data_IF_727256028015
#
_entry.id   IF_727256028015
#
_cell.length_a   1.000
_cell.length_b   1.000
_cell.length_c   1.000
_cell.angle_alpha   90.00
_cell.angle_beta   90.00
_cell.angle_gamma   90.00
#
_symmetry.space_group_name_H-M   'P 1'
#
loop_
_entity.id
_entity.type
_entity.pdbx_description
1 polymer ?
#
# COMPACT_ATOMS: atom_id res chain seq x y z
N UNK A 1 -31.95 -38.00 -0.73
CA UNK A 1 -31.48 -37.93 0.91
C UNK A 1 -30.84 -36.67 0.87
N UNK A 2 -30.68 -36.04 2.46
CA UNK A 2 -31.29 -34.69 3.14
C UNK A 2 -30.32 -33.62 2.45
N UNK A 3 -30.78 -32.59 1.95
CA UNK A 3 -30.61 -31.37 2.11
C UNK A 3 -30.00 -30.94 3.25
N UNK A 4 -28.83 -30.51 3.55
CA UNK A 4 -28.31 -29.77 4.56
C UNK A 4 -28.36 -28.13 4.02
N UNK A 5 -29.38 -27.23 4.68
CA UNK A 5 -28.70 -25.93 5.16
C UNK A 5 -27.51 -25.93 5.96
N UNK A 6 -26.40 -24.84 4.89
CA UNK A 6 -25.46 -24.11 5.51
C UNK A 6 -25.54 -22.98 5.21
N UNK A 7 -25.20 -22.63 6.46
CA UNK A 7 -25.71 -20.72 6.74
C UNK A 7 -24.92 -20.03 6.08
N UNK A 8 -25.78 -19.11 5.05
CA UNK A 8 -25.41 -18.01 4.35
C UNK A 8 -24.97 -17.18 5.29
N UNK A 9 -23.54 -17.20 5.64
CA UNK A 9 -23.00 -15.80 6.11
C UNK A 9 -21.25 -16.22 6.35
N UNK A 10 -20.47 -16.22 5.52
CA UNK A 10 -18.77 -15.68 5.63
C UNK A 10 -18.24 -15.91 4.13
N UNK A 11 -18.89 -16.10 3.27
CA UNK A 11 -18.23 -16.49 1.79
C UNK A 11 -17.28 -14.79 1.42
N UNK A 12 -16.51 -13.96 1.96
CA UNK A 12 -15.18 -13.33 1.38
C UNK A 12 -14.28 -14.35 0.82
N UNK A 13 -14.77 -14.80 -0.28
CA UNK A 13 -13.19 -15.53 -0.86
C UNK A 13 -12.07 -14.59 -0.63
N UNK A 14 -10.78 -14.75 0.07
CA UNK A 14 -9.59 -14.61 -0.70
C UNK A 14 -8.99 -15.72 -1.26
N UNK A 15 -8.83 -15.45 -3.00
CA UNK A 15 -7.66 -15.87 -4.16
C UNK A 15 -6.63 -15.86 -3.36
N UNK A 16 -6.47 -17.15 -3.00
CA UNK A 16 -4.95 -17.82 -3.10
C UNK A 16 -5.03 -18.08 -4.35
N UNK A 17 -3.94 -17.10 -5.02
CA UNK A 17 -3.47 -18.04 -6.26
C UNK A 17 -2.51 -18.47 -6.05
N UNK A 18 -2.40 -20.04 -5.71
CA UNK A 18 -1.42 -21.15 -5.98
C UNK A 18 -1.99 -22.26 -6.82
N UNK A 19 -1.29 -22.10 -7.98
CA UNK A 19 -1.11 -22.74 -9.27
C UNK A 19 -0.30 -24.28 -8.62
N UNK A 20 -1.62 -25.56 -8.60
CA UNK A 20 -1.46 -26.77 -8.69
C UNK A 20 -0.49 -27.09 -10.10
N UNK A 21 0.71 -27.61 -10.33
CA UNK A 21 1.53 -27.74 -11.05
C UNK A 21 1.02 -29.94 -11.48
N UNK A 22 0.12 -29.82 -11.93
CA UNK A 22 -0.52 -31.25 -12.62
C UNK A 22 0.49 -31.78 -12.97
N UNK A 23 1.26 -33.00 -12.58
CA UNK A 23 2.56 -33.64 -13.06
C UNK A 23 1.35 -35.04 -13.27
N UNK A 24 1.24 -34.93 -14.97
CA UNK A 24 0.77 -35.88 -15.71
C UNK A 24 1.84 -37.34 -15.16
N UNK A 25 2.01 -38.04 -15.10
CA UNK A 25 3.18 -39.23 -14.32
C UNK A 25 2.50 -39.88 -15.89
N UNK A 26 3.84 -40.10 -16.97
CA UNK A 26 3.74 -41.26 -17.78
C UNK A 26 4.68 -42.62 -16.95
N UNK A 27 4.50 -43.56 -17.71
CA UNK A 27 5.18 -44.35 -16.83
C UNK A 27 6.12 -45.11 -16.91
N UNK A 28 6.94 -45.25 -15.90
CA UNK A 28 7.95 -46.69 -15.12
C UNK A 28 8.93 -46.88 -17.05
N UNK A 29 9.95 -46.68 -17.20
CA UNK A 29 11.05 -47.64 -17.64
C UNK A 29 12.52 -47.56 -16.83
N UNK A 30 12.68 -48.78 -16.14
CA UNK A 30 13.62 -49.72 -15.58
C UNK A 30 15.04 -49.01 -16.41
N UNK A 31 16.14 -49.04 -15.68
CA UNK A 31 16.65 -49.75 -14.72
C UNK A 31 17.99 -48.84 -14.81
N UNK A 32 18.93 -48.62 -13.99
CA UNK A 32 20.14 -49.07 -12.84
C UNK A 32 21.02 -48.36 -12.56
N UNK A 33 20.95 -48.55 -10.98
CA UNK A 33 21.61 -47.66 -10.29
C UNK A 33 23.50 -48.22 -9.81
N UNK A 34 24.51 -47.12 -10.01
CA UNK A 34 25.43 -47.81 -8.99
C UNK A 34 25.96 -46.05 -8.80
N UNK A 35 26.42 -46.68 -7.70
CA UNK A 35 27.32 -45.79 -6.56
C UNK A 35 28.46 -44.65 -7.22
N UNK A 36 28.81 -43.86 -6.44
CA UNK A 36 30.09 -43.57 -5.55
C UNK A 36 30.13 -42.17 -5.06
N UNK A 37 30.50 -42.36 -3.66
CA UNK A 37 31.10 -41.16 -2.32
C UNK A 37 31.72 -39.82 -3.33
N UNK A 38 31.88 -38.47 -2.75
CA UNK A 38 32.55 -37.83 -1.80
C UNK A 38 32.71 -36.48 -1.84
N UNK A 39 32.66 -35.93 -0.77
CA UNK A 39 32.88 -34.55 -0.66
C UNK A 39 33.99 -33.54 -1.21
N UNK A 40 33.65 -32.27 -2.02
CA UNK A 40 35.01 -31.59 -1.64
C UNK A 40 33.73 -30.29 -1.89
N UNK A 41 34.09 -28.78 -0.98
CA UNK A 41 34.17 -27.78 -1.19
C UNK A 41 34.92 -27.03 -2.25
N UNK A 42 34.89 -26.13 -2.98
CA UNK A 42 35.68 -25.62 -4.07
C UNK A 42 35.04 -24.21 -4.22
N UNK A 43 35.36 -23.20 -3.86
CA UNK A 43 34.95 -21.66 -4.34
C UNK A 43 35.39 -21.49 -6.22
N UNK A 44 34.52 -20.93 -7.05
CA UNK A 44 34.62 -20.97 -8.37
C UNK A 44 34.27 -19.91 -8.76
N UNK A 45 34.74 -18.47 -8.81
CA UNK A 45 34.56 -16.96 -9.67
C UNK A 45 34.85 -17.55 -11.02
N UNK A 46 33.55 -16.87 -12.05
CA UNK A 46 33.02 -17.12 -13.51
C UNK A 46 33.60 -15.43 -13.73
N UNK A 47 34.60 -15.28 -14.18
CA UNK A 47 35.30 -14.44 -15.64
C UNK A 47 35.08 -15.87 -16.34
N UNK A 48 34.42 -15.58 -18.02
CA UNK A 48 34.62 -15.24 -18.78
C UNK A 48 33.54 -15.57 -19.93
N UNK A 49 33.96 -14.04 -20.72
CA UNK A 49 34.26 -14.32 -22.34
C UNK A 49 32.45 -15.28 -23.23
N UNK A 50 31.63 -14.16 -23.36
CA UNK A 50 30.71 -14.14 -24.80
C UNK A 50 31.94 -14.56 -26.08
N UNK A 51 31.64 -16.03 -27.09
CA UNK A 51 32.44 -16.18 -27.77
C UNK A 51 30.94 -16.35 -28.77
N UNK A 52 30.51 -15.30 -29.71
CA UNK A 52 29.61 -15.11 -30.81
C UNK A 52 29.90 -16.34 -31.61
N UNK A 53 28.52 -17.59 -31.58
CA UNK A 53 28.75 -18.43 -33.07
C UNK A 53 27.40 -18.34 -33.41
N UNK A 54 26.83 -17.98 -34.99
CA UNK A 54 25.84 -17.65 -35.80
C UNK A 54 25.28 -18.95 -36.06
N UNK A 55 24.16 -19.18 -36.15
CA UNK A 55 23.66 -20.64 -35.93
C UNK A 55 22.11 -20.48 -36.67
N UNK A 56 21.82 -20.80 -37.43
CA UNK A 56 20.29 -20.40 -38.35
C UNK A 56 19.40 -20.32 -37.67
N UNK A 57 18.30 -19.70 -37.66
CA UNK A 57 17.18 -19.49 -36.70
C UNK A 57 16.39 -20.24 -37.84
N UNK A 58 15.85 -21.78 -38.01
CA UNK A 58 14.54 -22.44 -38.32
C UNK A 58 13.37 -21.90 -37.67
N UNK A 59 11.97 -21.55 -37.76
CA UNK A 59 11.56 -21.48 -37.29
C UNK A 59 10.70 -22.70 -36.11
N UNK A 60 10.62 -22.96 -34.61
CA UNK A 60 9.58 -23.59 -34.02
C UNK A 60 9.32 -22.72 -32.73
N UNK A 61 8.89 -21.96 -33.01
CA UNK A 61 8.16 -20.86 -31.69
C UNK A 61 6.64 -21.36 -31.56
N UNK A 62 6.16 -22.05 -31.03
CA UNK A 62 4.77 -22.19 -30.76
C UNK A 62 4.97 -22.87 -29.41
N UNK A 63 5.49 -22.35 -28.32
CA UNK A 63 5.82 -22.10 -27.04
C UNK A 63 4.62 -20.79 -26.67
N UNK A 64 3.52 -20.56 -26.71
CA UNK A 64 2.51 -19.86 -26.13
C UNK A 64 3.28 -19.71 -24.42
N UNK A 65 3.36 -18.97 -24.18
CA UNK A 65 3.63 -17.61 -23.04
C UNK A 65 2.47 -17.50 -23.29
N UNK A 66 1.69 -17.80 -22.55
CA UNK A 66 0.04 -17.30 -21.38
C UNK A 66 -0.10 -16.89 -20.48
N UNK A 67 1.13 -16.36 -19.80
CA UNK A 67 1.35 -15.72 -18.72
C UNK A 67 -0.10 -14.66 -18.27
N UNK A 68 -0.34 -14.73 -18.10
CA UNK A 68 -2.01 -14.01 -18.30
C UNK A 68 -1.37 -12.38 -17.52
N UNK A 69 -0.85 -11.61 -17.65
CA UNK A 69 -0.30 -10.22 -17.01
C UNK A 69 -1.61 -10.10 -15.96
N UNK A 70 -2.08 -10.33 -15.19
CA UNK A 70 -2.86 -9.91 -13.93
C UNK A 70 -3.56 -8.47 -14.28
N UNK A 71 -4.40 -7.34 -14.93
CA UNK A 71 -4.91 -6.57 -15.08
C UNK A 71 -5.35 -5.98 -13.68
N UNK A 72 -5.00 -4.30 -13.21
CA UNK A 72 -5.11 -3.62 -12.20
C UNK A 72 -6.35 -4.01 -11.45
N UNK A 73 -7.37 -3.83 -12.29
CA UNK A 73 -9.04 -4.79 -12.23
C UNK A 73 -8.84 -5.75 -11.66
N UNK A 74 -8.00 -6.82 -11.70
CA UNK A 74 -8.02 -8.21 -10.92
C UNK A 74 -8.02 -7.74 -9.20
N UNK A 75 -7.62 -6.81 -8.71
CA UNK A 75 -6.81 -6.93 -7.64
C UNK A 75 -8.63 -6.29 -6.56
N UNK A 76 -8.15 -6.59 -4.94
CA UNK A 76 -9.54 -6.40 -4.21
C UNK A 76 -9.49 -4.64 -4.25
N UNK A 77 -10.41 -4.01 -4.67
CA UNK A 77 -10.06 -2.42 -4.24
C UNK A 77 -11.02 -2.10 -2.57
N UNK A 78 -10.27 -0.94 -2.15
CA UNK A 78 -10.57 -0.31 -0.98
C UNK A 78 -10.64 -1.41 0.07
N UNK A 79 -9.92 -2.31 0.04
CA UNK A 79 -9.55 -3.17 0.99
C UNK A 79 -7.52 -3.54 1.01
N UNK A 80 -7.33 -4.13 2.41
CA UNK A 80 -5.91 -4.41 2.33
C UNK A 80 -5.78 -6.05 1.93
N UNK A 81 -4.77 -5.93 0.88
CA UNK A 81 -3.88 -7.10 0.70
C UNK A 81 -2.40 -7.18 0.30
N UNK A 82 -2.08 -8.34 0.40
CA UNK A 82 -0.67 -8.73 -0.14
C UNK A 82 -0.38 -8.46 -1.70
N UNK A 83 -0.08 -7.60 -1.95
CA UNK A 83 0.52 -7.28 -3.22
C UNK A 83 1.94 -7.83 -3.73
N UNK A 84 2.34 -9.23 -4.44
CA UNK A 84 3.39 -9.77 -4.45
C UNK A 84 4.12 -9.60 -6.12
N UNK A 85 5.29 -9.20 -5.68
CA UNK A 85 6.01 -9.37 -7.48
C UNK A 85 6.19 -11.00 -8.06
N UNK A 86 5.77 -11.23 -9.05
CA UNK A 86 5.73 -12.92 -9.34
C UNK A 86 6.76 -13.84 -9.85
N UNK A 87 8.10 -12.36 -9.83
CA UNK A 87 9.35 -12.84 -10.08
C UNK A 87 10.41 -13.66 -8.23
N UNK A 88 10.59 -12.26 -7.49
CA UNK A 88 11.43 -12.09 -6.56
C UNK A 88 10.16 -12.80 -5.18
N UNK A 89 9.10 -13.27 -5.46
CA UNK A 89 7.91 -13.46 -4.57
C UNK A 89 7.79 -12.36 -3.45
N UNK A 90 8.68 -11.46 -3.43
CA UNK A 90 8.19 -10.18 -2.32
C UNK A 90 6.99 -9.76 -2.45
N UNK A 91 6.45 -8.88 -1.19
CA UNK A 91 5.20 -9.00 -0.91
C UNK A 91 5.24 -7.97 0.05
N UNK A 92 4.29 -6.68 -0.68
CA UNK A 92 3.82 -5.64 0.06
C UNK A 92 2.43 -5.37 0.38
N UNK A 93 2.01 -4.36 1.90
CA UNK A 93 0.71 -4.71 1.66
C UNK A 93 0.56 -3.30 0.83
N UNK A 94 -0.90 -3.70 0.24
CA UNK A 94 -1.63 -2.41 -1.04
C UNK A 94 -3.39 -2.61 -0.82
N UNK A 95 -3.12 -1.00 -0.97
CA UNK A 95 -4.78 -0.61 -0.96
C UNK A 95 -4.70 -0.35 -2.33
N UNK A 96 -5.96 -0.50 -2.86
CA UNK A 96 -6.14 -0.23 -4.43
C UNK A 96 -7.59 0.53 -4.22
N UNK A 97 -7.35 2.18 -4.85
CA UNK A 97 -8.59 3.04 -4.73
C UNK A 97 -8.75 3.07 -6.18
N UNK A 98 -9.80 3.96 -6.16
CA UNK A 98 -10.42 4.19 -7.75
C UNK A 98 -10.92 6.12 -7.40
N UNK A 99 -10.49 7.13 -8.50
CA UNK A 99 -11.33 8.33 -8.63
C UNK A 99 -11.15 8.40 -10.41
N UNK A 100 -12.88 8.45 -10.68
CA UNK A 100 -12.65 8.85 -11.62
C UNK A 100 -13.46 10.25 -12.16
N UNK A 101 -12.90 10.37 -13.66
CA UNK A 101 -13.05 12.25 -13.94
C UNK A 101 -14.09 11.80 -15.46
N UNK A 102 -14.51 12.81 -15.61
CA UNK A 102 -15.30 12.82 -17.02
C UNK A 102 -14.95 13.98 -17.71
N UNK A 103 -15.05 14.21 -19.32
CA UNK A 103 -14.90 14.88 -20.35
C UNK A 103 -15.23 16.50 -19.29
N UNK A 104 -15.81 16.65 -18.62
CA UNK A 104 -16.87 17.86 -18.48
C UNK A 104 -15.94 18.32 -17.00
N UNK A 105 -14.96 17.57 -16.68
CA UNK A 105 -14.34 17.94 -15.48
C UNK A 105 -12.88 18.59 -15.31
N UNK A 106 -12.68 18.10 -16.90
CA UNK A 106 -11.55 18.86 -17.75
C UNK A 106 -11.52 20.64 -18.28
N UNK A 107 -11.25 21.50 -17.42
CA UNK A 107 -10.84 22.77 -17.94
C UNK A 107 -9.69 22.71 -18.27
N UNK A 108 -9.94 24.26 -19.07
CA UNK A 108 -8.49 24.71 -19.96
C UNK A 108 -7.19 24.51 -19.33
N UNK A 109 -6.28 24.19 -19.81
CA UNK A 109 -5.10 24.19 -19.72
C UNK A 109 -4.51 25.40 -19.29
N UNK A 110 -3.64 24.99 -18.02
CA UNK A 110 -3.14 26.63 -17.23
C UNK A 110 -2.00 26.88 -18.08
N UNK A 111 -1.37 26.11 -18.65
CA UNK A 111 -0.15 26.15 -19.56
C UNK A 111 -0.25 27.58 -21.09
N UNK A 112 0.41 28.42 -21.15
CA UNK A 112 0.14 29.48 -22.27
C UNK A 112 1.05 29.04 -23.81
N UNK A 113 0.97 27.98 -23.82
CA UNK A 113 1.18 27.86 -25.62
C UNK A 113 1.35 28.98 -26.63
N UNK A 114 2.52 29.92 -26.00
CA UNK A 114 2.33 30.89 -27.39
C UNK A 114 2.54 30.32 -28.81
N UNK A 115 1.67 31.21 -30.22
CA UNK A 115 1.84 30.42 -31.17
C UNK A 115 3.23 30.94 -32.24
N UNK A 116 4.11 30.88 -31.62
CA UNK A 116 5.14 30.95 -32.64
C UNK A 116 6.16 29.68 -33.25
N UNK A 117 6.40 29.00 -34.26
CA UNK A 117 6.58 27.90 -34.55
C UNK A 117 8.21 28.27 -34.09
N UNK A 118 8.74 27.83 -32.90
CA UNK A 118 10.00 27.42 -32.54
C UNK A 118 10.24 25.81 -32.71
N UNK A 119 11.52 25.85 -32.63
CA UNK A 119 12.48 24.37 -32.19
C UNK A 119 11.75 23.69 -30.43
N UNK A 120 11.55 24.75 -29.95
CA UNK A 120 11.07 24.39 -28.41
C UNK A 120 9.86 24.25 -28.43
N UNK A 121 9.05 24.45 -29.40
CA UNK A 121 7.10 23.73 -29.32
C UNK A 121 7.19 22.73 -29.91
N UNK A 122 8.03 22.05 -30.88
CA UNK A 122 7.89 20.88 -31.37
C UNK A 122 8.42 19.92 -30.21
N UNK A 123 9.56 20.02 -29.33
CA UNK A 123 9.57 19.55 -28.46
C UNK A 123 8.76 19.49 -27.06
N UNK A 124 7.79 20.70 -27.00
CA UNK A 124 7.07 20.66 -25.53
C UNK A 124 5.02 20.49 -26.54
N UNK A 125 4.96 20.04 -27.63
CA UNK A 125 4.06 18.80 -28.31
C UNK A 125 3.77 17.45 -27.68
N UNK A 126 5.18 17.31 -27.56
CA UNK A 126 5.67 15.53 -27.38
C UNK A 126 5.17 15.54 -25.62
N UNK A 127 5.21 16.91 -24.90
CA UNK A 127 5.56 16.50 -23.36
C UNK A 127 3.87 16.36 -23.20
N UNK A 128 3.56 14.95 -22.25
CA UNK A 128 2.15 14.46 -21.98
C UNK A 128 2.14 15.74 -20.67
N UNK A 129 1.18 16.32 -20.55
CA UNK A 129 0.41 17.08 -19.34
C UNK A 129 -0.11 16.42 -18.85
N UNK A 130 -0.07 16.36 -17.76
CA UNK A 130 -1.22 16.04 -16.55
C UNK A 130 -2.48 17.17 -16.81
N UNK A 131 -3.43 16.95 -16.92
CA UNK A 131 -4.82 17.74 -16.83
C UNK A 131 -4.78 18.42 -15.53
N UNK A 132 -5.49 19.46 -15.48
CA UNK A 132 -5.32 20.28 -14.22
C UNK A 132 -5.87 19.86 -12.79
N UNK A 133 -7.45 19.40 -13.40
CA UNK A 133 -8.36 19.02 -12.67
C UNK A 133 -7.38 17.69 -11.94
N UNK A 134 -7.04 17.07 -12.33
CA UNK A 134 -6.37 15.89 -11.93
C UNK A 134 -5.48 16.14 -11.09
N UNK A 135 -4.33 17.44 -11.78
CA UNK A 135 -3.04 17.42 -11.07
C UNK A 135 -3.61 18.50 -9.44
N UNK A 136 -4.42 18.46 -9.90
CA UNK A 136 -5.11 19.48 -8.41
C UNK A 136 -5.81 18.93 -7.48
N UNK A 137 -6.10 17.51 -8.21
CA UNK A 137 -6.97 16.35 -7.03
C UNK A 137 -5.59 15.71 -6.49
N UNK A 138 -4.79 15.58 -7.25
CA UNK A 138 -3.61 14.52 -6.72
C UNK A 138 -2.59 15.48 -5.88
N UNK A 139 -2.64 16.98 -5.94
CA UNK A 139 -2.11 17.97 -4.99
C UNK A 139 -2.97 18.33 -3.70
N UNK A 140 -4.35 18.03 -3.71
CA UNK A 140 -4.75 17.88 -2.39
C UNK A 140 -4.79 16.67 -1.78
N UNK A 141 -4.35 15.76 -2.03
CA UNK A 141 -3.79 14.52 -0.90
C UNK A 141 -2.61 15.10 -0.20
N UNK A 142 -1.70 16.10 -0.40
CA UNK A 142 -0.18 16.42 -0.38
C UNK A 142 -1.09 18.20 0.33
N UNK A 143 -2.10 18.33 0.78
CA UNK A 143 -2.40 19.71 1.35
C UNK A 143 -2.01 20.01 3.05
N UNK A 144 -1.96 18.61 3.65
CA UNK A 144 -1.65 19.01 5.12
C UNK A 144 -0.16 18.88 5.21
N UNK A 145 0.86 18.65 4.45
CA UNK A 145 2.26 18.80 4.43
C UNK A 145 2.62 20.14 4.10
N UNK A 146 4.08 20.47 4.88
CA UNK A 146 4.53 22.15 4.49
C UNK A 146 4.62 21.76 3.34
N UNK A 147 6.05 21.27 3.36
CA UNK A 147 6.99 21.46 1.74
C UNK A 147 6.59 20.29 1.50
N UNK A 148 6.76 20.75 -0.15
CA UNK A 148 6.51 19.43 -1.45
C UNK A 148 7.33 20.18 -2.30
N UNK A 149 8.40 18.55 -2.22
CA UNK A 149 9.36 18.63 -3.63
C UNK A 149 8.41 18.14 -4.93
N UNK A 150 9.18 18.52 -5.97
CA UNK A 150 8.94 18.42 -7.17
C UNK A 150 9.75 17.90 -8.14
N UNK A 151 10.90 16.72 -8.24
CA UNK A 151 11.24 16.27 -8.63
C UNK A 151 11.35 15.80 -9.88
N UNK A 152 11.64 17.03 -10.85
CA UNK A 152 11.41 16.28 -12.57
C UNK A 152 10.35 17.34 -13.25
N UNK A 153 10.56 18.72 -12.34
CA UNK A 153 9.53 19.86 -12.64
C UNK A 153 8.77 19.82 -14.18
N UNK A 154 9.36 19.90 -14.84
CA UNK A 154 9.15 20.16 -16.53
C UNK A 154 9.00 21.50 -16.60
N UNK A 155 7.96 21.55 -17.33
CA UNK A 155 7.11 22.48 -17.64
C UNK A 155 6.02 23.25 -16.49
N UNK A 156 6.08 22.80 -15.38
CA UNK A 156 5.80 23.34 -14.06
C UNK A 156 3.91 23.15 -14.05
N UNK A 157 3.54 22.29 -15.13
CA UNK A 157 2.07 21.92 -14.43
C UNK A 157 1.66 21.33 -13.40
N UNK A 158 2.14 19.83 -12.62
CA UNK A 158 1.75 19.62 -11.52
C UNK A 158 2.13 20.58 -10.43
N UNK A 159 3.35 21.43 -10.97
CA UNK A 159 3.79 22.09 -9.74
C UNK A 159 2.94 23.29 -9.64
N UNK A 160 2.55 24.11 -10.32
CA UNK A 160 1.58 24.81 -10.61
C UNK A 160 0.74 24.25 -9.57
N UNK A 161 -0.22 22.97 -9.43
CA UNK A 161 -1.57 22.58 -8.72
C UNK A 161 -0.96 22.35 -7.52
N UNK A 162 0.05 22.24 -7.46
CA UNK A 162 0.65 21.75 -6.20
C UNK A 162 0.43 23.22 -5.00
N UNK A 163 1.48 24.17 -6.03
CA UNK A 163 1.75 25.51 -5.44
C UNK A 163 0.17 26.31 -4.67
N UNK A 164 -0.89 25.66 -5.68
CA UNK A 164 -2.21 26.13 -5.51
C UNK A 164 -3.14 25.73 -4.30
N UNK A 165 -2.36 24.31 -3.95
CA UNK A 165 -3.36 23.73 -3.19
C UNK A 165 -2.27 23.58 -1.49
N UNK A 166 -0.52 23.66 -1.49
CA UNK A 166 -0.14 23.50 -0.31
C UNK A 166 0.30 24.24 -0.52
N UNK A 167 1.30 24.32 1.14
CA UNK A 167 2.03 25.53 1.86
C UNK A 167 2.92 26.17 0.75
N UNK A 168 4.09 25.41 0.80
CA UNK A 168 5.43 25.77 0.26
C UNK A 168 5.89 24.66 -1.37
N UNK A 169 6.26 24.69 -2.10
CA UNK A 169 6.70 23.98 -3.20
C UNK A 169 7.89 24.48 -3.79
N UNK A 170 8.78 23.34 -4.05
CA UNK A 170 10.06 23.23 -4.52
C UNK A 170 10.00 22.78 -5.64
N UNK A 171 10.15 23.13 -7.34
CA UNK A 171 10.30 22.40 -8.10
C UNK A 171 11.58 22.23 -8.65
N UNK A 172 12.10 20.89 -9.05
CA UNK A 172 13.43 21.03 -9.42
C UNK A 172 13.23 19.60 -10.83
N UNK A 173 14.04 20.98 -11.88
CA UNK A 173 14.48 20.14 -13.29
C UNK A 173 15.67 20.71 -13.69
N UNK A 174 16.14 19.54 -14.25
CA UNK A 174 17.64 19.60 -14.68
C UNK A 174 17.75 20.32 -16.02
N UNK A 175 16.53 20.58 -17.41
CA UNK A 175 16.86 21.37 -18.77
C UNK A 175 16.05 22.44 -18.02
N UNK A 176 16.98 23.32 -18.27
CA UNK A 176 16.84 25.37 -17.84
C UNK A 176 15.77 25.84 -18.33
N UNK A 177 15.44 25.41 -19.95
CA UNK A 177 14.56 25.92 -20.61
C UNK A 177 13.32 25.27 -19.87
N UNK A 178 12.82 24.82 -19.31
CA UNK A 178 12.01 24.04 -19.05
C UNK A 178 11.76 24.79 -17.60
N UNK A 179 12.70 25.31 -17.24
CA UNK A 179 13.00 25.88 -15.81
C UNK A 179 12.29 26.93 -15.89
N UNK A 180 12.87 28.22 -17.15
CA UNK A 180 11.94 29.19 -17.93
C UNK A 180 11.17 29.23 -18.00
N UNK A 181 10.40 27.76 -18.54
CA UNK A 181 8.76 28.07 -18.97
C UNK A 181 7.84 27.46 -17.39
N UNK A 182 8.61 26.71 -16.55
CA UNK A 182 8.17 26.60 -15.18
C UNK A 182 7.78 28.00 -14.39
N UNK A 183 8.72 28.66 -14.75
CA UNK A 183 8.72 29.99 -13.79
C UNK A 183 7.80 31.08 -14.33
N UNK A 184 7.56 31.01 -16.24
CA UNK A 184 6.78 31.79 -16.74
C UNK A 184 4.91 30.85 -15.97
N UNK A 185 5.02 29.65 -15.81
CA UNK A 185 3.85 29.03 -15.66
C UNK A 185 3.16 29.48 -14.56
N UNK A 186 4.20 29.32 -13.35
CA UNK A 186 4.27 30.42 -11.95
C UNK A 186 3.60 31.60 -11.83
N UNK A 187 4.11 32.08 -12.64
CA UNK A 187 3.86 34.04 -12.68
C UNK A 187 2.63 34.25 -13.25
N UNK A 188 2.33 33.50 -14.53
CA UNK A 188 1.20 33.75 -14.75
C UNK A 188 -0.15 33.20 -13.56
N UNK A 189 -0.12 31.84 -12.76
CA UNK A 189 -1.04 31.53 -12.06
C UNK A 189 -1.19 31.97 -10.93
N UNK A 190 -0.12 32.84 -10.31
CA UNK A 190 0.40 33.98 -9.12
C UNK A 190 0.40 32.54 -8.11
N UNK A 191 1.15 31.85 -8.31
CA UNK A 191 1.58 31.03 -7.64
C UNK A 191 3.11 31.13 -6.79
N UNK A 192 3.65 30.93 -5.78
CA UNK A 192 4.82 31.51 -5.37
C UNK A 192 5.55 29.78 -4.98
N UNK A 193 6.26 29.91 -5.64
CA UNK A 193 7.24 28.24 -5.89
C UNK A 193 8.79 28.31 -5.99
N UNK A 194 9.66 27.92 -5.53
CA UNK A 194 10.99 27.82 -5.18
C UNK A 194 11.69 27.02 -6.63
N UNK A 195 12.01 27.40 -7.57
CA UNK A 195 12.70 26.59 -8.80
C UNK A 195 13.65 26.64 -9.15
N UNK A 196 14.69 25.20 -8.53
CA UNK A 196 15.93 25.06 -9.00
C UNK A 196 16.08 24.75 -10.03
N UNK A 197 17.00 24.88 -10.88
CA UNK A 197 17.74 24.11 -12.03
C UNK A 197 18.96 23.38 -11.62
N UNK A 198 18.73 22.04 -11.42
CA UNK A 198 19.94 21.29 -10.91
C UNK A 198 19.22 19.66 -11.30
N UNK A 199 20.17 18.84 -11.57
CA UNK A 199 20.32 17.32 -10.94
C UNK A 199 19.80 16.35 -10.33
N UNK A 200 18.27 16.40 -9.69
CA UNK A 200 18.16 15.60 -8.81
C UNK A 200 18.85 14.60 -8.23
N UNK A 201 19.75 14.30 -8.64
CA UNK A 201 20.22 12.99 -8.13
C UNK A 201 21.99 13.34 -7.13
N UNK A 202 21.79 15.15 -7.65
CA UNK A 202 23.01 15.69 -7.07
C UNK A 202 22.81 16.14 -5.79
N UNK A 203 21.35 16.16 -5.13
CA UNK A 203 20.31 17.46 -4.31
C UNK A 203 20.82 16.28 -3.34
N UNK A 204 21.44 16.67 -1.89
CA UNK A 204 21.28 15.95 -0.81
C UNK A 204 20.67 16.92 0.67
N UNK A 205 20.60 16.76 1.20
CA UNK A 205 19.56 16.96 2.82
C UNK A 205 18.65 17.47 2.16
N UNK A 206 17.75 17.39 1.21
CA UNK A 206 16.43 18.08 0.92
C UNK A 206 15.10 18.13 2.60
N UNK A 207 14.84 19.32 2.63
CA UNK A 207 14.30 19.47 3.61
C UNK A 207 12.96 19.46 3.08
N UNK A 208 12.18 18.70 2.89
CA UNK A 208 11.01 18.33 2.56
C UNK A 208 9.87 17.50 3.14
N UNK A 209 8.71 17.76 3.07
CA UNK A 209 7.41 17.03 3.95
C UNK A 209 7.44 15.59 3.39
N UNK A 210 6.91 15.85 1.58
CA UNK A 210 6.61 15.21 0.60
C UNK A 210 7.64 15.10 -0.60
N UNK A 211 7.92 13.99 -0.99
CA UNK A 211 8.67 14.09 -2.83
C UNK A 211 7.19 13.63 -3.98
N UNK A 212 7.19 14.15 -4.73
CA UNK A 212 6.25 13.80 -5.78
C UNK A 212 7.26 13.88 -6.79
N UNK A 213 6.79 13.03 -7.87
CA UNK A 213 7.39 12.56 -8.96
C UNK A 213 6.79 11.96 -10.03
N UNK A 214 6.66 12.38 -11.18
CA UNK A 214 5.80 12.06 -12.30
C UNK A 214 6.42 11.80 -13.00
N UNK A 215 7.02 10.78 -13.36
CA UNK A 215 7.89 9.93 -14.57
C UNK A 215 7.20 9.55 -15.67
N UNK A 216 8.11 9.93 -16.68
CA UNK A 216 8.03 8.96 -18.44
C UNK A 216 7.94 7.75 -17.93
N UNK A 217 7.21 7.27 -19.13
CA UNK A 217 7.82 5.98 -19.29
C UNK A 217 8.61 5.67 -20.54
N UNK A 218 9.73 5.23 -21.07
CA UNK A 218 9.99 5.44 -22.42
C UNK A 218 9.40 4.02 -23.34
N UNK A 219 8.75 4.43 -24.48
CA UNK A 219 8.07 4.04 -25.13
C UNK A 219 8.57 2.60 -25.78
N UNK A 220 9.51 2.63 -25.92
CA UNK A 220 10.19 1.04 -26.28
C UNK A 220 10.58 0.09 -25.19
N UNK A 221 10.08 0.26 -23.99
CA UNK A 221 9.76 -0.40 -22.38
C UNK A 221 8.96 -0.70 -22.26
N UNK A 222 7.58 -0.23 -22.98
CA UNK A 222 6.37 -1.10 -22.53
C UNK A 222 6.10 -2.51 -23.18
N UNK A 223 7.19 -3.07 -23.55
CA UNK A 223 7.81 -4.71 -23.59
C UNK A 223 8.00 -4.90 -22.43
N UNK A 224 8.98 -4.43 -22.20
CA UNK A 224 10.23 -4.80 -20.71
C UNK A 224 9.60 -5.18 -19.89
N UNK A 225 10.43 -6.31 -19.35
CA UNK A 225 10.13 -7.31 -18.07
C UNK A 225 10.58 -6.18 -16.79
N UNK A 226 10.52 -5.51 -17.22
CA UNK A 226 11.09 -4.42 -15.98
C UNK A 226 10.47 -2.88 -16.15
N UNK A 227 9.44 -2.46 -16.15
CA UNK A 227 8.85 -1.14 -16.90
C UNK A 227 9.54 -0.31 -16.17
N UNK A 228 9.10 0.01 -14.89
CA UNK A 228 9.69 0.81 -13.31
C UNK A 228 11.25 1.17 -13.85
N UNK A 229 12.18 0.05 -14.31
CA UNK A 229 13.50 0.54 -14.55
C UNK A 229 13.92 1.67 -15.51
N UNK A 230 12.55 1.47 -16.55
CA UNK A 230 12.70 2.19 -17.61
C UNK A 230 11.63 3.84 -17.41
N UNK A 231 11.16 4.08 -16.02
CA UNK A 231 11.08 5.62 -15.74
C UNK A 231 12.42 6.06 -15.71
N UNK A 232 11.52 7.63 -15.99
CA UNK A 232 12.80 8.68 -16.42
C UNK A 232 11.81 9.96 -15.34
N UNK A 233 12.43 10.50 -14.60
CA UNK A 233 13.48 9.79 -13.91
C UNK A 233 13.44 8.41 -13.03
N UNK A 234 14.67 8.07 -12.94
CA UNK A 234 15.12 6.82 -12.42
C UNK A 234 14.36 7.14 -10.55
N UNK A 235 13.40 5.83 -10.55
CA UNK A 235 12.41 6.09 -9.08
C UNK A 235 13.66 5.06 -8.42
N UNK A 236 14.39 4.22 -8.14
CA UNK A 236 15.01 3.60 -7.57
C UNK A 236 16.20 4.33 -7.13
N UNK A 237 16.46 5.07 -8.23
CA UNK A 237 17.46 5.74 -7.73
C UNK A 237 16.95 7.23 -6.53
N UNK A 238 15.85 7.80 -7.28
CA UNK A 238 15.01 8.38 -6.47
C UNK A 238 14.99 8.60 -4.70
N UNK A 239 14.52 6.96 -5.01
CA UNK A 239 14.05 6.29 -3.41
C UNK A 239 15.31 6.02 -2.86
N UNK A 240 16.66 5.69 -3.13
CA UNK A 240 17.78 5.86 -2.65
C UNK A 240 18.48 6.69 -2.37
N UNK A 241 18.50 8.28 -3.17
CA UNK A 241 18.82 9.51 -2.88
C UNK A 241 17.86 9.93 -1.08
N UNK A 242 16.79 9.94 -1.75
CA UNK A 242 15.80 10.71 -0.46
C UNK A 242 15.17 10.08 0.35
N UNK A 243 15.15 8.94 0.42
CA UNK A 243 14.83 8.29 1.77
C UNK A 243 14.50 8.73 2.90
N UNK A 244 15.85 9.40 2.90
CA UNK A 244 16.72 10.19 4.10
C UNK A 244 15.90 11.25 4.76
N UNK A 245 15.09 12.05 3.64
CA UNK A 245 14.65 12.96 3.89
C UNK A 245 13.46 13.14 4.20
N UNK A 246 12.52 12.02 3.13
CA UNK A 246 11.07 11.99 3.79
C UNK A 246 11.03 10.42 3.28
N UNK A 247 9.74 10.00 4.37
CA UNK A 247 9.18 8.78 4.24
C UNK A 247 7.87 8.48 3.33
N UNK A 248 7.42 10.04 2.88
CA UNK A 248 6.49 10.27 2.15
C UNK A 248 6.56 10.33 0.84
N UNK A 249 6.46 8.97 -0.40
CA UNK A 249 6.11 10.15 -1.85
C UNK A 249 5.22 9.42 -2.39
N UNK A 250 5.30 10.61 -3.51
CA UNK A 250 3.81 10.26 -4.66
C UNK A 250 4.12 10.11 -5.89
N UNK A 251 4.21 8.75 -6.63
CA UNK A 251 4.57 8.33 -7.90
C UNK A 251 3.24 8.81 -8.98
N UNK A 252 3.07 9.25 -9.40
CA UNK A 252 2.48 9.60 -10.73
C UNK A 252 2.71 8.80 -11.85
N UNK A 253 2.39 7.79 -12.09
CA UNK A 253 2.95 6.35 -12.67
C UNK A 253 2.38 6.43 -14.08
N UNK A 254 2.75 6.14 -15.35
CA UNK A 254 1.95 5.59 -16.80
C UNK A 254 1.19 4.34 -16.02
N UNK A 255 -0.16 4.72 -17.15
CA UNK A 255 -1.08 3.49 -17.06
C UNK A 255 -0.41 2.24 -17.54
N UNK A 256 0.74 1.99 -17.99
CA UNK A 256 1.20 0.26 -18.20
C UNK A 256 1.87 -0.29 -17.29
N UNK A 257 2.21 0.57 -16.56
CA UNK A 257 2.59 -0.09 -15.25
C UNK A 257 2.29 -1.14 -14.92
N UNK A 258 3.14 -1.70 -14.72
CA UNK A 258 2.61 -3.43 -14.07
C UNK A 258 2.77 -3.31 -12.21
N UNK A 259 1.89 -3.08 -11.94
CA UNK A 259 1.74 -3.00 -10.52
C UNK A 259 2.55 -4.14 -9.33
N UNK A 260 2.45 -5.12 -10.05
CA UNK A 260 3.47 -6.38 -9.31
C UNK A 260 4.19 -6.44 -9.33
N UNK A 261 5.05 -5.34 -10.07
CA UNK A 261 6.72 -5.00 -10.33
C UNK A 261 7.10 -3.65 -8.72
N UNK A 262 6.02 -3.14 -8.00
CA UNK A 262 5.83 -2.15 -7.12
C UNK A 262 6.47 -3.02 -6.30
N UNK A 263 6.53 -4.43 -5.26
CA UNK A 263 7.07 -4.71 -4.33
C UNK A 263 8.98 -5.14 -4.05
N UNK A 264 9.09 -5.02 -5.06
CA UNK A 264 10.38 -5.55 -5.19
C UNK A 264 11.31 -4.04 -5.32
N UNK A 265 10.50 -3.21 -5.93
CA UNK A 265 10.73 -1.09 -5.40
C UNK A 265 10.71 -0.97 -4.35
N UNK A 266 9.59 -1.06 -3.91
CA UNK A 266 9.18 -0.41 -2.68
C UNK A 266 9.34 -1.37 -1.42
N UNK A 267 9.52 -2.65 -1.35
CA UNK A 267 9.22 -3.71 -0.08
C UNK A 267 10.26 -4.53 -0.39
N UNK A 268 11.32 -3.71 0.43
CA UNK A 268 12.78 -4.26 0.13
C UNK A 268 13.21 -4.81 1.78
N UNK A 269 12.47 -6.69 1.45
CA UNK A 269 12.12 -7.13 2.86
C UNK A 269 12.20 -8.49 2.40
N UNK A 270 13.83 -8.72 2.49
CA UNK A 270 13.80 -9.96 2.81
C UNK A 270 16.22 -9.85 3.02
N UNK A 271 16.46 -9.73 2.08
CA UNK A 271 18.11 -9.71 1.92
C UNK A 271 19.20 -8.41 2.67
N UNK A 272 18.36 -7.62 3.04
CA UNK A 272 19.06 -6.30 2.83
C UNK A 272 18.65 -5.35 4.56
N UNK A 273 17.89 -5.96 4.70
CA UNK A 273 17.68 -5.11 6.40
C UNK A 273 18.45 -5.53 7.67
N UNK A 274 19.57 -6.43 7.29
CA UNK A 274 20.63 -6.93 7.78
C UNK A 274 22.17 -6.60 7.34
N UNK A 275 22.24 -6.17 6.10
CA UNK A 275 22.98 -5.35 5.64
C UNK A 275 23.27 -4.38 4.99
N UNK A 276 22.16 -3.23 5.10
CA UNK A 276 22.12 -1.82 4.50
C UNK A 276 21.26 -1.09 5.53
N UNK A 277 21.56 -0.24 6.35
CA UNK A 277 20.68 0.53 7.25
C UNK A 277 19.67 1.64 6.52
N UNK A 278 19.82 1.41 5.17
CA UNK A 278 19.57 2.91 4.04
C UNK A 278 18.71 2.35 2.66
N UNK A 279 17.52 1.49 3.02
CA UNK A 279 16.94 1.34 1.97
C UNK A 279 15.15 1.88 2.53
N UNK A 280 14.93 2.56 1.59
CA UNK A 280 13.07 2.74 1.70
C UNK A 280 12.47 1.70 1.98
N UNK A 281 12.01 1.01 3.30
CA UNK A 281 11.12 -0.02 3.40
C UNK A 281 9.55 0.35 3.63
N UNK A 282 9.24 0.43 2.50
CA UNK A 282 7.68 0.45 2.80
C UNK A 282 6.85 -0.95 2.98
N UNK A 283 5.99 -0.63 4.16
CA UNK A 283 5.25 -1.98 4.33
C UNK A 283 4.33 -1.79 4.06
N UNK A 284 3.50 -0.67 3.86
CA UNK A 284 1.79 -0.69 2.88
C UNK A 284 2.51 0.52 1.75
N UNK A 285 1.47 0.70 0.72
CA UNK A 285 1.16 1.47 0.00
C UNK A 285 -0.15 1.34 -0.65
N UNK A 286 -1.10 2.83 -1.40
CA UNK A 286 -2.37 2.48 -1.41
C UNK A 286 -1.83 3.20 -3.18
N UNK A 287 -2.53 2.38 -4.04
CA UNK A 287 -1.77 2.55 -5.76
C UNK A 287 -3.74 2.68 -5.87
N UNK A 288 -3.60 3.83 -6.10
CA UNK A 288 -4.91 5.34 -6.79
C UNK A 288 -4.82 4.95 -8.53
N UNK A 289 -5.81 4.14 -8.56
CA UNK A 289 -6.19 4.34 -9.97
C UNK A 289 -7.01 5.82 -10.60
N UNK A 290 -6.64 6.42 -11.50
CA UNK A 290 -7.02 7.82 -12.24
C UNK A 290 -7.93 7.36 -13.45
N UNK A 291 -8.71 7.54 -13.17
CA UNK A 291 -9.98 6.74 -14.82
C UNK A 291 -10.50 8.09 -15.48
N UNK A 292 -10.24 8.31 -16.19
CA UNK A 292 -10.69 9.09 -17.34
C UNK A 292 -11.89 9.05 -18.33
N UNK A 293 -13.07 9.21 -18.59
CA UNK A 293 -14.08 8.58 -19.96
C UNK A 293 -14.01 6.69 -20.06
N UNK A 294 -13.66 6.68 -18.41
CA UNK A 294 -13.59 4.91 -18.35
C UNK A 294 -12.27 4.14 -18.90
N UNK A 295 -11.53 5.18 -18.90
CA UNK A 295 -9.75 4.38 -19.97
C UNK A 295 -9.09 4.67 -18.65
N UNK A 296 -8.23 4.04 -18.20
CA UNK A 296 -6.91 4.24 -16.96
C UNK A 296 -5.74 5.49 -18.13
N UNK A 297 -5.98 6.42 -17.04
CA UNK A 297 -4.71 7.63 -17.55
C UNK A 297 -3.69 7.23 -16.93
N UNK A 298 -3.81 7.54 -15.47
CA UNK A 298 -2.65 7.52 -14.46
C UNK A 298 -2.51 6.20 -13.46
N UNK A 299 -1.54 5.59 -12.92
CA UNK A 299 -1.33 5.26 -11.74
C UNK A 299 -1.02 5.85 -10.43
N UNK A 300 -1.41 6.28 -9.50
CA UNK A 300 -0.90 6.99 -8.31
C UNK A 300 -0.18 6.34 -7.45
N UNK A 301 0.66 6.04 -6.81
CA UNK A 301 1.17 5.29 -5.74
C UNK A 301 1.71 6.26 -4.82
N UNK A 302 0.79 5.98 -3.26
CA UNK A 302 0.76 6.96 -2.23
C UNK A 302 1.82 5.93 -1.20
N UNK A 303 2.83 6.70 -0.64
CA UNK A 303 3.77 6.08 -0.12
C UNK A 303 3.99 6.42 1.61
N UNK A 304 4.06 6.14 3.01
CA UNK A 304 3.95 6.69 3.87
C UNK A 304 2.37 7.30 4.49
N UNK A 305 2.67 8.36 5.32
CA UNK A 305 1.90 9.20 6.18
C UNK A 305 0.72 10.51 4.88
N UNK A 306 0.61 10.00 3.65
CA UNK A 306 0.09 10.67 2.70
C UNK A 306 -0.71 9.75 1.99
N UNK A 307 -0.35 8.14 2.18
CA UNK A 307 -1.34 7.12 2.30
C UNK A 307 -2.57 6.79 3.05
N UNK A 308 -3.73 6.55 2.54
CA UNK A 308 -5.30 6.83 2.93
C UNK A 308 -5.12 5.11 3.34
N UNK A 309 -4.28 5.05 4.27
CA UNK A 309 -4.06 3.75 5.36
C UNK A 309 -4.15 3.40 6.20
N UNK A 310 -4.84 3.82 7.03
CA UNK A 310 -5.27 3.79 8.75
C UNK A 310 -4.16 3.16 9.32
N UNK A 311 -3.58 3.25 10.29
CA UNK A 311 -2.71 2.60 11.06
C UNK A 311 -3.73 1.36 11.66
N UNK A 312 -5.33 1.47 12.14
CA UNK A 312 -6.35 0.69 12.63
C UNK A 312 -6.38 -0.47 11.56
N UNK A 313 -6.22 0.10 9.97
CA UNK A 313 -6.53 -0.83 9.27
C UNK A 313 -5.89 -1.89 8.83
N UNK A 314 -4.16 -1.57 8.78
CA UNK A 314 -3.02 -2.29 8.99
C UNK A 314 -3.10 -3.50 10.15
N UNK A 315 -3.68 -3.36 11.68
CA UNK A 315 -3.64 -3.64 12.22
C UNK A 315 -4.76 -4.80 12.65
N UNK A 316 -5.82 -4.26 11.81
CA UNK A 316 -7.15 -5.50 11.22
C UNK A 316 -6.39 -6.55 10.00
N UNK A 317 -5.96 -5.87 9.20
CA UNK A 317 -5.54 -7.06 8.71
C UNK A 317 -4.52 -7.66 8.56
N UNK A 318 -3.74 -7.25 9.62
CA UNK A 318 -2.60 -8.15 10.24
C UNK A 318 -2.96 -9.23 11.04
N UNK A 319 -3.74 -8.86 11.79
CA UNK A 319 -4.52 -9.52 13.39
C UNK A 319 -5.47 -10.96 11.94
N UNK A 320 -5.93 -10.65 10.61
CA UNK A 320 -6.95 -11.59 9.71
C UNK A 320 -6.07 -12.25 9.56
N UNK A 321 -4.45 -11.53 8.82
CA UNK A 321 -3.77 -12.62 8.13
C UNK A 321 -2.77 -13.31 9.03
N UNK A 322 -2.53 -13.41 10.23
CA UNK A 322 -1.83 -13.69 11.70
C UNK A 322 -2.74 -14.80 11.97
N UNK A 323 -3.81 -14.52 11.95
CA UNK A 323 -4.80 -15.60 12.36
C UNK A 323 -4.89 -16.83 11.94
N UNK A 324 -5.12 -16.61 10.29
CA UNK A 324 -5.67 -17.59 9.10
C UNK A 324 -4.10 -18.45 9.40
N UNK A 325 -2.93 -18.03 9.27
CA UNK A 325 -1.36 -18.68 9.32
C UNK A 325 -1.42 -19.66 10.28
N UNK A 326 -1.88 -19.64 11.28
CA UNK A 326 -1.65 -20.55 12.78
C UNK A 326 -2.53 -21.91 12.39
N UNK A 327 -2.28 -23.00 12.81
CA UNK A 327 -2.44 -24.20 12.78
C UNK A 327 -3.96 -24.43 13.49
N UNK A 328 -4.17 -23.74 14.83
CA UNK A 328 -5.07 -23.82 15.22
C UNK A 328 -6.42 -22.48 15.81
N UNK A 329 -6.55 -21.93 13.80
CA UNK A 329 -6.92 -21.37 13.86
C UNK A 329 -8.33 -20.87 14.40
N UNK A 330 -9.10 -21.67 14.59
CA UNK A 330 -10.77 -22.13 15.35
C UNK A 330 -10.29 -22.04 16.71
N UNK A 331 -9.30 -21.95 17.31
CA UNK A 331 -9.24 -21.61 18.73
C UNK A 331 -8.79 -20.73 19.33
N UNK A 332 -8.66 -19.95 18.33
CA UNK A 332 -7.81 -18.04 18.12
C UNK A 332 -8.76 -17.17 17.85
N UNK A 333 -9.30 -16.52 18.95
CA UNK A 333 -10.56 -15.42 18.59
C UNK A 333 -9.51 -14.39 18.69
N UNK A 334 -10.73 -13.78 16.79
CA UNK A 334 -9.83 -12.73 16.20
C UNK A 334 -9.84 -11.08 17.36
N UNK A 335 -10.91 -10.76 18.06
CA UNK A 335 -10.99 -9.84 18.85
C UNK A 335 -9.87 -9.71 20.33
N UNK A 336 -9.36 -10.94 20.38
CA UNK A 336 -8.13 -11.12 21.52
C UNK A 336 -6.82 -10.69 21.20
N UNK A 337 -6.62 -11.26 19.82
CA UNK A 337 -5.59 -11.17 18.68
C UNK A 337 -5.36 -10.03 18.49
N UNK A 338 -6.56 -9.31 17.59
CA UNK A 338 -6.03 -7.50 17.44
C UNK A 338 -5.98 -6.77 18.84
N UNK A 339 -6.38 -6.99 20.08
CA UNK A 339 -6.17 -6.72 21.30
C UNK A 339 -4.52 -6.91 21.55
N UNK A 340 -4.19 -8.17 21.40
CA UNK A 340 -3.06 -7.92 21.58
C UNK A 340 -1.69 -7.43 20.38
N UNK A 341 -2.09 -7.05 19.06
CA UNK A 341 -1.52 -6.90 18.74
C UNK A 341 -1.75 -5.14 18.79
N UNK A 342 -2.81 -4.65 19.48
CA UNK A 342 -2.84 -3.18 19.60
C UNK A 342 -1.71 -3.07 21.09
N UNK A 343 -1.77 -3.79 22.12
CA UNK A 343 -0.69 -4.00 22.87
C UNK A 343 0.64 -3.94 22.40
N UNK A 344 0.69 -4.77 21.49
CA UNK A 344 2.58 -5.08 21.05
C UNK A 344 2.89 -3.42 20.14
N UNK A 345 1.37 -3.02 19.29
CA UNK A 345 1.83 -1.84 18.61
C UNK A 345 1.63 -0.55 19.27
N UNK A 346 1.42 -0.33 20.66
CA UNK A 346 1.78 0.68 21.58
C UNK A 346 2.97 0.51 21.81
N UNK A 347 4.07 -0.70 21.87
CA UNK A 347 5.37 -1.11 22.32
C UNK A 347 6.43 -0.29 21.53
N UNK A 348 5.87 -0.98 20.14
CA UNK A 348 7.37 -1.55 18.94
C UNK A 348 6.92 -0.29 17.72
N UNK A 349 5.50 0.53 17.79
CA UNK A 349 4.81 1.40 16.91
C UNK A 349 4.69 0.29 15.49
N UNK A 350 4.05 0.76 14.57
CA UNK A 350 3.37 0.05 13.29
C UNK A 350 3.96 -0.39 12.16
N UNK A 351 5.22 0.40 12.15
CA UNK A 351 6.23 -0.36 11.30
C UNK A 351 6.75 -1.99 11.55
N UNK A 352 7.51 -2.04 13.19
CA UNK A 352 8.23 -3.04 13.39
C UNK A 352 6.92 -3.93 13.65
N UNK A 353 5.64 -3.88 14.48
CA UNK A 353 4.55 -4.51 14.12
C UNK A 353 4.49 -5.18 13.05
N UNK A 354 4.23 -4.77 12.07
CA UNK A 354 4.04 -4.89 10.34
C UNK A 354 4.98 -5.69 10.00
N UNK A 355 6.17 -5.39 10.23
CA UNK A 355 7.39 -6.52 9.15
C UNK A 355 7.58 -7.34 10.34
N UNK A 356 7.14 -7.20 11.87
CA UNK A 356 7.64 -9.08 12.54
C UNK A 356 6.21 -9.86 12.61
N UNK A 357 4.83 -9.23 11.98
CA UNK A 357 4.09 -9.66 12.10
C UNK A 357 3.96 -10.64 10.95
N UNK A 358 4.70 -9.85 9.39
CA UNK A 358 4.47 -10.32 8.59
C UNK A 358 5.37 -11.34 8.13
N UNK A 359 6.97 -11.55 8.89
CA UNK A 359 7.60 -12.80 8.98
C UNK A 359 7.55 -13.62 9.82
N UNK A 360 6.66 -13.48 10.89
CA UNK A 360 6.08 -14.73 11.56
C UNK A 360 4.74 -15.74 10.98
N UNK A 361 4.82 -14.80 9.79
CA UNK A 361 3.22 -15.71 9.29
C UNK A 361 3.87 -16.44 7.80
N UNK A 362 4.84 -15.66 7.26
CA UNK A 362 6.05 -16.26 6.38
C UNK A 362 6.63 -17.54 6.90
N UNK A 363 6.99 -17.39 8.28
CA UNK A 363 7.69 -18.81 9.16
C UNK A 363 6.70 -19.28 9.78
N UNK A 364 5.11 -19.09 9.67
CA UNK A 364 4.05 -20.05 10.44
C UNK A 364 4.58 -19.90 11.76
N UNK A 365 5.07 -19.15 12.67
CA UNK A 365 5.26 -19.14 14.15
C UNK A 365 3.82 -19.12 15.14
N UNK A 366 3.90 -19.95 15.68
CA UNK A 366 2.84 -19.81 16.88
C UNK A 366 3.03 -18.65 17.95
N UNK A 367 1.62 -18.13 18.04
CA UNK A 367 1.50 -17.13 18.83
C UNK A 367 2.35 -17.12 20.00
N UNK A 368 2.58 -17.89 20.45
CA UNK A 368 3.67 -17.94 22.08
C UNK A 368 5.04 -17.42 21.10
N UNK A 369 5.54 -18.40 20.25
CA UNK A 369 6.83 -17.76 19.93
C UNK A 369 6.67 -16.59 18.99
N UNK A 370 5.59 -16.23 18.63
CA UNK A 370 5.41 -14.59 18.18
C UNK A 370 5.93 -13.70 19.50
N UNK A 371 5.35 -13.86 20.11
CA UNK A 371 4.95 -12.85 21.68
C UNK A 371 6.50 -13.56 22.47
N UNK A 372 6.83 -14.17 22.34
CA UNK A 372 8.16 -14.52 23.13
C UNK A 372 9.14 -13.96 22.26
N UNK A 373 9.35 -13.90 21.14
CA UNK A 373 10.18 -13.11 20.06
C UNK A 373 10.41 -11.27 20.25
N UNK A 374 9.10 -11.42 20.05
CA UNK A 374 8.91 -9.23 20.29
C UNK A 374 9.06 -8.98 21.84
N UNK A 375 9.01 -9.75 22.87
CA UNK A 375 9.39 -9.22 24.25
C UNK A 375 10.49 -9.48 24.32
N UNK A 376 11.65 -10.21 24.01
CA UNK A 376 12.80 -10.46 23.83
C UNK A 376 13.64 -9.89 22.98
N UNK A 377 13.33 -9.51 21.68
CA UNK A 377 13.75 -8.50 20.65
C UNK A 377 13.63 -7.19 21.16
N UNK A 378 12.70 -6.68 21.39
CA UNK A 378 12.59 -5.41 22.30
C UNK A 378 12.44 -4.83 23.86
N UNK A 379 12.55 -5.89 24.14
CA UNK A 379 13.35 -5.83 25.92
C UNK A 379 11.96 -5.69 26.79
N UNK A 380 10.90 -5.92 26.23
CA UNK A 380 9.32 -5.64 26.78
C UNK A 380 9.26 -6.28 28.17
N UNK A 381 9.04 -5.82 29.54
CA UNK A 381 9.15 -6.33 30.26
C UNK A 381 8.00 -7.38 31.21
N UNK A 382 7.10 -6.67 30.54
CA UNK A 382 5.16 -7.47 30.33
C UNK A 382 5.78 -8.74 29.68
N UNK A 383 4.60 -9.91 30.27
CA UNK A 383 5.04 -11.46 29.76
C UNK A 383 3.45 -11.04 28.72
N UNK A 384 3.44 -11.01 27.27
CA UNK A 384 3.25 -10.48 26.24
C UNK A 384 1.82 -11.64 25.98
N UNK A 385 2.67 -13.28 26.22
CA UNK A 385 1.64 -14.32 26.03
C UNK A 385 1.32 -14.40 27.24
N UNK A 386 1.25 -14.64 28.63
CA UNK A 386 0.86 -15.00 29.25
C UNK A 386 -0.34 -13.58 29.69
N UNK A 387 -0.10 -12.48 28.96
CA UNK A 387 -1.02 -11.47 28.98
C UNK A 387 -2.23 -11.48 28.11
N UNK A 388 -1.76 -12.28 27.11
CA UNK A 388 -2.57 -12.51 26.04
C UNK A 388 -3.65 -14.07 26.36
N UNK A 389 -3.38 -15.12 27.34
CA UNK A 389 -4.01 -16.05 27.82
C UNK A 389 -5.08 -15.56 29.17
N UNK A 390 -4.36 -14.10 29.92
CA UNK A 390 -5.01 -13.74 30.33
C UNK A 390 -6.48 -13.18 30.29
N UNK A 391 -6.45 -12.52 29.39
CA UNK A 391 -7.13 -11.50 28.35
C UNK A 391 -8.45 -12.23 27.81
N UNK A 392 -8.01 -13.57 27.38
CA UNK A 392 -8.65 -14.38 26.77
C UNK A 392 -9.51 -15.21 28.03
N UNK A 393 -8.86 -15.71 29.25
CA UNK A 393 -9.69 -16.13 30.17
C UNK A 393 -10.40 -14.97 30.49
N UNK A 394 -10.27 -13.93 31.50
CA UNK A 394 -11.17 -13.27 31.83
C UNK A 394 -12.63 -12.90 31.45
N UNK A 395 -12.33 -12.76 30.11
CA UNK A 395 -13.94 -12.30 29.10
C UNK A 395 -14.52 -13.59 28.70
N UNK A 396 -14.27 -14.74 28.42
CA UNK A 396 -14.73 -16.20 29.07
C UNK A 396 -15.36 -16.17 30.63
N UNK A 397 -14.47 -15.76 31.50
CA UNK A 397 -15.53 -16.17 33.25
C UNK A 397 -16.58 -15.11 32.82
N UNK A 398 -16.48 -13.63 31.97
CA UNK A 398 -17.49 -12.70 32.30
C UNK A 398 -18.59 -13.49 31.01
N UNK A 399 -18.43 -13.62 30.51
CA UNK A 399 -19.57 -14.34 29.60
C UNK A 399 -20.62 -15.47 30.41
N UNK A 400 -19.24 -16.17 31.12
CA UNK A 400 -20.02 -17.26 31.64
C UNK A 400 -20.89 -16.86 33.09
N UNK A 401 -19.89 -15.70 33.42
CA UNK A 401 -20.99 -15.03 34.61
C UNK A 401 -22.02 -14.35 33.86
N UNK A 402 -22.07 -13.62 32.81
CA UNK A 402 -23.64 -13.41 32.42
C UNK A 402 -24.38 -13.98 32.06
N UNK A 403 -23.99 -15.24 31.47
CA UNK A 403 -25.13 -16.79 31.38
C UNK A 403 -25.37 -17.42 32.39
N UNK A 404 -24.77 -17.46 33.83
CA UNK A 404 -25.20 -17.69 35.27
C UNK A 404 -25.85 -16.77 35.72
N UNK A 405 -26.36 -15.63 35.44
CA UNK A 405 -27.21 -14.67 36.02
C UNK A 405 -28.90 -14.58 34.90
N UNK A 406 -29.51 -15.63 35.32
CA UNK A 406 -30.74 -15.90 35.39
C UNK A 406 -31.25 -14.72 35.65
N UNK A 407 -31.10 -13.16 35.21
CA UNK A 407 -32.07 -12.28 36.03
C UNK A 407 -33.59 -12.80 35.98
N UNK A 408 -33.84 -13.17 36.84
CA UNK A 408 -35.59 -12.91 37.24
C UNK A 408 -36.21 -11.59 37.27
N UNK A 409 -36.78 -12.23 35.99
CA UNK A 409 -37.92 -10.73 35.38
C UNK A 409 -38.26 -9.47 36.55
N UNK A 410 -38.28 -9.86 37.51
CA UNK A 410 -38.73 -8.90 38.47
C UNK A 410 -37.76 -8.33 39.69
N UNK A 411 -36.64 -7.95 39.63
CA UNK A 411 -35.39 -7.15 39.87
C UNK A 411 -35.38 -6.23 38.92
N UNK A 412 -35.78 -5.86 37.89
CA UNK A 412 -35.80 -4.39 37.10
C UNK A 412 -36.20 -3.46 37.51
N UNK A 413 -37.44 -4.05 37.77
CA UNK A 413 -38.96 -3.05 38.30
C UNK A 413 -38.84 -2.24 39.31
N UNK A 414 -37.33 -2.56 40.11
CA UNK A 414 -37.30 -1.89 41.93
C UNK A 414 -36.38 -1.05 41.89
N UNK A 415 -35.48 -0.74 40.56
CA UNK A 415 -34.26 -0.05 41.23
C UNK A 415 -34.54 1.69 40.55
N UNK A 416 -34.35 2.63 41.25
CA UNK A 416 -34.24 4.15 40.88
C UNK A 416 -32.88 4.62 40.92
N UNK A 417 -32.74 5.49 39.26
CA UNK A 417 -32.07 5.89 38.98
C UNK A 417 -30.48 6.80 39.44
N UNK A 418 -30.65 6.28 40.79
CA UNK A 418 -29.78 7.35 41.35
C UNK A 418 -28.37 6.12 41.91
N UNK A 419 -28.25 4.91 41.79
CA UNK A 419 -27.27 3.81 41.73
C UNK A 419 -26.27 3.62 41.01
N UNK A 420 -25.80 4.71 39.91
CA UNK A 420 -24.60 4.07 39.15
C UNK A 420 -23.56 4.47 39.83
N UNK A 421 -22.74 3.26 39.69
CA UNK A 421 -21.38 3.36 40.28
C UNK A 421 -20.70 3.45 38.69
N UNK A 422 -19.60 3.98 38.82
CA UNK A 422 -18.39 4.50 37.40
C UNK A 422 -18.21 3.16 36.79
N UNK A 423 -18.18 2.26 37.47
CA UNK A 423 -18.36 0.81 36.47
C UNK A 423 -19.41 0.35 35.76
N UNK A 424 -20.82 0.87 35.60
CA UNK A 424 -21.80 0.25 35.27
C UNK A 424 -21.76 1.30 33.59
N UNK A 425 -21.49 2.62 34.40
CA UNK A 425 -21.24 3.48 33.19
C UNK A 425 -20.31 3.00 31.67
N UNK A 426 -19.49 2.56 32.10
CA UNK A 426 -18.38 2.20 30.95
C UNK A 426 -18.86 1.02 30.34
N UNK A 427 -19.58 -0.50 31.17
CA UNK A 427 -20.35 -1.42 30.59
C UNK A 427 -21.37 -0.84 29.78
N UNK A 428 -22.33 0.45 29.88
CA UNK A 428 -23.04 0.82 29.06
C UNK A 428 -22.61 1.55 27.86
N UNK A 429 -21.63 2.53 27.81
CA UNK A 429 -21.00 3.03 27.34
C UNK A 429 -20.60 2.31 26.37
N UNK A 430 -19.79 0.83 26.52
CA UNK A 430 -19.05 -0.12 25.62
C UNK A 430 -20.49 -0.96 25.14
N UNK A 431 -21.93 -1.23 25.22
CA UNK A 431 -22.64 -1.66 25.10
C UNK A 431 -23.88 -0.96 23.96
N UNK A 432 -23.33 0.66 23.73
CA UNK A 432 -24.18 1.17 23.20
C UNK A 432 -23.02 1.11 21.94
N UNK A 433 -21.55 1.13 21.51
CA UNK A 433 -20.86 1.00 20.70
C UNK A 433 -20.86 -0.09 20.35
N UNK A 434 -21.57 -1.26 21.09
CA UNK A 434 -21.20 -2.73 20.51
C UNK A 434 -22.61 -3.05 19.85
N UNK A 435 -23.88 -2.29 19.81
CA UNK A 435 -24.89 -2.09 19.69
C UNK A 435 -25.37 -1.56 17.78
N UNK A 436 -24.64 -0.30 17.32
CA UNK A 436 -24.60 0.84 16.55
C UNK A 436 -23.85 -0.53 15.61
N UNK A 437 -22.50 -0.52 15.66
CA UNK A 437 -21.98 -1.05 14.73
C UNK A 437 -22.29 -2.41 13.88
N UNK A 438 -23.44 -2.89 14.08
CA UNK A 438 -24.21 -3.70 13.24
C UNK A 438 -25.51 -3.23 12.55
N UNK A 439 -25.84 -2.01 11.98
CA UNK A 439 -26.33 -1.44 11.27
C UNK A 439 -25.08 -0.78 9.82
N UNK A 440 -24.83 -1.41 8.97
CA UNK A 440 -23.86 -1.07 7.57
C UNK A 440 -24.86 -2.09 7.10
N UNK A 441 -26.05 -1.22 6.36
CA UNK A 441 -26.60 -1.67 4.86
C UNK A 441 -27.11 -0.34 4.49
N UNK A 442 -25.85 -0.07 3.46
CA UNK A 442 -26.42 0.97 2.49
C UNK A 442 -27.67 1.65 2.01
N UNK A 443 -28.43 2.31 2.33
CA UNK A 443 -29.30 2.85 1.51
C UNK A 443 -29.08 4.46 1.76
N UNK A 444 -29.04 5.20 1.46
CA UNK A 444 -29.20 6.55 0.88
C UNK A 444 -30.21 6.57 0.96
N UNK A 445 -30.95 7.13 1.93
CA UNK A 445 -32.15 8.09 1.88
C UNK A 445 -31.94 9.91 2.36
N UNK A 446 -32.19 10.31 1.53
CA UNK A 446 -32.07 11.56 1.67
C UNK A 446 -33.32 11.77 2.94
N UNK A 447 -33.30 12.39 4.01
CA UNK A 447 -34.19 13.14 4.30
C UNK A 447 -33.85 15.16 4.94
N UNK A 448 -34.43 15.25 4.28
CA UNK A 448 -35.00 17.20 4.88
C UNK A 448 -35.41 16.94 6.39
N UNK A 449 -34.68 17.58 7.45
CA UNK A 449 -35.74 18.54 8.30
C UNK A 449 -34.76 19.55 8.87
N UNK A 450 -35.14 20.42 8.78
CA UNK A 450 -34.97 21.75 9.54
C UNK A 450 -35.28 21.33 11.01
N UNK A 451 -34.88 21.98 12.26
CA UNK A 451 -35.19 22.36 13.54
C UNK A 451 -34.26 23.84 13.34
N UNK A 452 -34.32 24.75 14.08
CA UNK A 452 -34.35 25.40 14.55
C UNK A 452 -34.57 25.76 15.73
N UNK A 453 -33.51 26.14 16.31
CA UNK A 453 -33.74 26.83 18.23
C UNK A 453 -32.30 28.11 18.53
N UNK A 454 -33.42 29.11 18.43
CA UNK A 454 -33.14 30.54 19.06
C UNK A 454 -32.96 30.17 20.79
N UNK A 455 -31.45 31.18 20.98
CA UNK A 455 -31.49 31.13 21.94
C UNK A 455 -31.37 32.57 22.53
N UNK A 456 -32.25 33.50 23.07
CA UNK A 456 -32.73 34.67 23.92
C UNK A 456 -32.16 33.91 25.21
N UNK A 457 -30.78 34.42 25.95
CA UNK A 457 -31.51 35.50 27.09
C UNK A 457 -30.00 36.49 27.07
#
# INVERSE_FOLDING_TARGET
>A
MQLRQLDEDDEEETYFFCFKIKRNKQPSRSSKTSQNDKMSMQYLSFDHHIEESRGQIIEDSKYKLTDSVLKISDYPKNKLFFLRNKASKEEIIAKITEKRFNTNDLSSSTLSLDSSKSPIQEQLQKIEHTPDNIARYIAKRMKEFVIITDLGCGTGGNTVQLAKECHYVIGVEIDSKFIELAKKNCQNSIVNVDLINADIFTLNNLQTDVIFVNPSLNPEALYSKDQIKNCNPDIKKILLNHQKNTKNFVFQLPPQIDISQLPLLLNINSQFAYFRQNFPSFLSIEVEQIILNNQLEYIVVYCGDVSDIKQSEIIKFLTKQFRKAQPDFNSIQKQHLFWLFELIFRHIGIQHLTYRTVEAIKQKKSIENFCKFIQQQFQIQQDLYQTYINHNKNIKDDIYSAQKQDIDQQDIDNMSPSNFSYKQIEVANMNYSYTNENVFDDEEVETQNSFVMNFKH
#
